data_IF_172258611337
#
_entry.id   IF_172258611337
#
_cell.length_a   1.000
_cell.length_b   1.000
_cell.length_c   1.000
_cell.angle_alpha   90.00
_cell.angle_beta   90.00
_cell.angle_gamma   90.00
#
_symmetry.space_group_name_H-M   'P 1'
#
loop_
_entity.id
_entity.type
_entity.pdbx_description
1 polymer ?
#
# COMPACT_ATOMS: atom_id res chain seq x y z
N UNK A 1 -58.72 28.62 20.94
CA UNK A 1 -57.68 29.44 21.25
C UNK A 1 -55.95 29.84 20.43
N UNK A 2 -55.78 29.92 19.25
CA UNK A 2 -54.04 29.22 18.70
C UNK A 2 -53.17 30.48 19.16
N UNK A 3 -52.58 29.86 20.01
CA UNK A 3 -51.28 30.38 20.06
C UNK A 3 -50.25 30.20 19.12
N UNK A 4 -49.94 31.95 18.35
CA UNK A 4 -48.52 31.71 17.90
C UNK A 4 -47.63 31.92 18.31
N UNK A 5 -46.58 30.99 18.47
CA UNK A 5 -45.27 30.77 18.17
C UNK A 5 -44.60 31.99 17.76
N UNK A 6 -44.33 32.87 18.29
CA UNK A 6 -42.99 33.92 17.43
C UNK A 6 -41.75 33.15 17.55
N UNK A 7 -40.98 32.17 16.83
CA UNK A 7 -40.17 32.54 16.32
C UNK A 7 -38.86 33.79 16.76
N UNK A 8 -38.51 34.11 17.52
CA UNK A 8 -37.85 35.26 17.83
C UNK A 8 -36.41 34.76 16.82
N UNK A 9 -36.30 35.93 16.17
CA UNK A 9 -35.44 35.82 15.29
C UNK A 9 -33.73 36.59 15.89
N UNK A 10 -33.95 36.79 16.76
CA UNK A 10 -32.18 36.95 17.66
C UNK A 10 -32.26 35.63 18.33
N UNK A 11 -33.33 34.50 18.68
CA UNK A 11 -32.49 33.27 18.76
C UNK A 11 -32.16 32.38 17.68
N UNK A 12 -32.63 32.35 16.38
CA UNK A 12 -32.40 31.59 15.67
C UNK A 12 -30.87 32.00 15.01
N UNK A 13 -30.30 33.24 15.19
CA UNK A 13 -29.35 34.34 14.81
C UNK A 13 -27.85 33.36 16.02
N UNK A 14 -29.07 33.28 17.20
CA UNK A 14 -28.02 33.00 18.25
C UNK A 14 -27.33 31.30 17.67
N UNK A 15 -28.35 30.59 17.72
CA UNK A 15 -28.18 29.20 17.17
C UNK A 15 -27.25 28.84 16.17
N UNK A 16 -27.47 29.56 15.25
CA UNK A 16 -26.42 29.69 13.81
C UNK A 16 -24.74 30.33 14.16
N UNK A 17 -25.06 31.29 14.86
CA UNK A 17 -23.66 31.39 15.31
C UNK A 17 -22.88 30.59 16.67
N UNK A 18 -23.37 30.10 16.85
CA UNK A 18 -22.70 29.07 17.93
C UNK A 18 -22.54 27.54 17.11
N UNK A 19 -22.98 27.60 15.87
CA UNK A 19 -22.71 26.43 15.09
C UNK A 19 -21.53 26.57 14.04
N UNK A 20 -21.07 27.74 13.99
CA UNK A 20 -20.56 28.35 13.22
C UNK A 20 -18.66 28.55 13.69
N UNK A 21 -19.19 28.56 15.69
CA UNK A 21 -17.78 28.84 16.10
C UNK A 21 -17.26 27.03 16.00
N UNK A 22 -18.11 26.26 16.55
CA UNK A 22 -18.10 25.12 16.45
C UNK A 22 -16.81 24.39 14.87
N UNK A 23 -17.27 24.92 14.11
CA UNK A 23 -16.71 24.82 12.76
C UNK A 23 -15.43 25.24 13.00
N UNK A 24 -14.62 26.21 13.39
CA UNK A 24 -13.60 26.88 13.84
C UNK A 24 -12.25 26.16 14.92
N UNK A 25 -12.77 25.01 15.35
CA UNK A 25 -11.80 24.74 16.12
C UNK A 25 -11.21 23.09 15.77
N UNK A 26 -11.79 22.66 14.49
CA UNK A 26 -11.33 21.47 14.03
C UNK A 26 -10.30 21.77 13.28
N UNK A 27 -8.72 21.27 13.71
CA UNK A 27 -7.92 21.76 12.89
C UNK A 27 -7.90 20.91 11.60
N UNK A 28 -8.02 21.86 10.60
CA UNK A 28 -8.08 20.94 9.20
C UNK A 28 -6.45 20.39 9.09
N UNK A 29 -5.65 19.58 9.50
CA UNK A 29 -5.12 19.07 9.75
C UNK A 29 -4.72 17.52 8.63
N UNK A 30 -6.03 16.89 8.28
CA UNK A 30 -6.09 15.91 8.19
C UNK A 30 -5.80 15.28 6.84
N UNK A 31 -6.18 15.96 6.03
CA UNK A 31 -6.09 15.41 4.32
C UNK A 31 -4.71 15.73 3.94
N UNK A 32 -3.28 15.46 4.29
CA UNK A 32 -2.25 15.54 3.79
C UNK A 32 -1.41 14.41 4.53
N UNK A 33 -1.49 13.79 5.75
CA UNK A 33 -1.35 12.24 5.81
C UNK A 33 -1.61 11.05 5.67
N UNK A 34 -3.55 11.61 5.64
CA UNK A 34 -4.10 10.06 5.40
C UNK A 34 -4.29 10.05 4.05
N UNK A 35 -4.02 10.76 2.85
CA UNK A 35 -3.56 10.40 1.47
C UNK A 35 -2.48 10.10 0.71
N UNK A 36 -1.21 10.71 1.46
CA UNK A 36 -0.25 10.13 1.39
C UNK A 36 0.13 7.95 1.88
N UNK A 37 -0.61 8.01 3.08
CA UNK A 37 -0.75 6.76 3.61
C UNK A 37 -1.74 5.93 2.65
N UNK A 38 -3.38 6.45 2.10
CA UNK A 38 -3.51 5.20 1.15
C UNK A 38 -2.43 4.82 -0.03
N UNK A 39 -2.28 5.80 -0.33
CA UNK A 39 -0.86 5.69 -1.76
C UNK A 39 -0.37 4.66 -1.40
N UNK A 40 0.88 5.03 -0.14
CA UNK A 40 1.44 3.86 0.24
C UNK A 40 1.06 2.88 0.38
N UNK A 41 -0.27 2.48 0.76
CA UNK A 41 -0.77 1.01 1.02
C UNK A 41 -1.47 0.67 0.06
N UNK A 42 -1.40 1.26 -1.16
CA UNK A 42 -1.85 0.89 -2.57
C UNK A 42 -0.29 0.70 -3.22
N UNK A 43 0.36 0.90 -2.63
CA UNK A 43 1.93 0.53 -3.28
C UNK A 43 2.64 -0.97 -2.57
N UNK A 44 2.41 -0.82 -1.43
CA UNK A 44 2.77 -1.86 -0.76
C UNK A 44 1.87 -3.52 -0.97
N UNK A 45 0.95 -3.53 -1.17
CA UNK A 45 0.06 -3.89 -1.82
C UNK A 45 0.34 -4.63 -3.13
N UNK A 46 1.01 -3.93 -3.93
CA UNK A 46 1.42 -3.31 -5.13
C UNK A 46 2.63 -4.86 -5.00
N UNK A 47 3.73 -4.44 -4.38
CA UNK A 47 5.02 -4.59 -4.15
C UNK A 47 4.12 -6.50 -3.79
N UNK A 48 3.41 -6.97 -3.30
CA UNK A 48 2.89 -8.17 -2.14
C UNK A 48 2.40 -8.81 -3.58
N UNK A 49 1.59 -8.61 -4.21
CA UNK A 49 1.09 -9.40 -5.51
C UNK A 49 1.88 -9.53 -6.40
N UNK A 50 3.01 -9.03 -6.96
CA UNK A 50 4.08 -8.82 -7.67
C UNK A 50 5.36 -9.98 -7.03
N UNK A 51 5.29 -10.14 -5.27
CA UNK A 51 5.94 -11.32 -4.84
C UNK A 51 5.20 -12.71 -5.46
N UNK A 52 3.91 -12.28 -4.70
CA UNK A 52 2.88 -13.90 -5.05
C UNK A 52 3.33 -14.01 -6.24
N UNK A 53 2.81 -13.42 -7.16
CA UNK A 53 3.17 -13.75 -9.34
C UNK A 53 4.31 -14.54 -9.10
N UNK A 54 5.56 -13.87 -8.43
CA UNK A 54 6.72 -14.33 -8.79
C UNK A 54 7.14 -15.60 -8.21
N UNK A 55 6.37 -16.31 -6.97
CA UNK A 55 6.73 -17.41 -6.74
C UNK A 55 5.57 -18.49 -7.41
N UNK A 56 4.19 -18.15 -7.76
CA UNK A 56 3.66 -18.59 -8.61
C UNK A 56 4.47 -19.28 -9.96
N UNK A 57 5.08 -18.11 -10.85
CA UNK A 57 5.19 -18.42 -12.21
C UNK A 57 6.71 -19.10 -11.53
N UNK A 58 7.68 -18.97 -10.71
CA UNK A 58 8.59 -20.21 -10.26
C UNK A 58 8.00 -21.54 -10.18
N UNK A 59 6.96 -21.42 -9.26
CA UNK A 59 6.68 -23.08 -8.58
C UNK A 59 6.13 -23.98 -9.92
N UNK A 60 5.57 -22.78 -10.71
CA UNK A 60 4.82 -23.57 -12.29
C UNK A 60 6.17 -23.84 -13.01
N UNK A 61 7.60 -23.34 -13.52
CA UNK A 61 8.71 -23.59 -14.06
C UNK A 61 9.41 -24.67 -13.26
N UNK A 62 9.27 -24.68 -11.87
CA UNK A 62 9.81 -26.02 -11.48
C UNK A 62 8.80 -27.36 -11.06
N UNK A 63 7.56 -27.41 -10.80
CA UNK A 63 7.07 -28.43 -11.15
C UNK A 63 7.05 -29.29 -12.54
N UNK A 64 7.05 -28.34 -13.38
CA UNK A 64 6.93 -28.45 -14.69
C UNK A 64 9.01 -29.16 -15.20
N UNK A 65 9.66 -29.02 -14.24
CA UNK A 65 11.00 -29.40 -14.61
C UNK A 65 11.45 -28.55 -15.89
N UNK A 66 10.92 -27.30 -16.02
CA UNK A 66 11.20 -26.59 -16.79
C UNK A 66 12.53 -25.53 -16.98
N UNK A 67 13.17 -25.37 -15.30
CA UNK A 67 13.92 -24.29 -15.37
C UNK A 67 15.11 -24.70 -15.78
N UNK A 68 16.00 -23.92 -16.07
CA UNK A 68 17.12 -23.93 -16.99
C UNK A 68 18.60 -24.78 -16.15
N UNK A 69 18.58 -24.78 -15.15
CA UNK A 69 19.14 -25.81 -14.56
C UNK A 69 19.16 -25.23 -12.45
N UNK A 70 19.49 -25.65 -12.03
CA UNK A 70 19.77 -26.33 -10.52
C UNK A 70 20.51 -24.98 -9.63
N UNK A 71 21.53 -24.53 -10.43
CA UNK A 71 22.06 -23.12 -9.99
C UNK A 71 21.17 -22.05 -10.06
N UNK A 72 20.54 -21.70 -11.44
CA UNK A 72 19.50 -20.75 -11.58
C UNK A 72 18.01 -20.95 -10.63
N UNK A 73 18.14 -22.53 -10.54
CA UNK A 73 16.65 -22.47 -9.58
C UNK A 73 17.37 -22.03 -7.78
N UNK A 74 18.42 -22.23 -7.54
CA UNK A 74 18.91 -21.73 -6.00
C UNK A 74 19.13 -19.90 -5.92
N UNK A 75 19.51 -19.48 -7.33
CA UNK A 75 19.39 -17.86 -7.42
C UNK A 75 18.09 -17.35 -7.49
N UNK A 76 16.58 -18.17 -7.78
CA UNK A 76 15.69 -17.60 -8.23
C UNK A 76 14.91 -17.68 -6.80
N UNK A 77 15.08 -18.98 -6.23
CA UNK A 77 14.80 -19.18 -4.54
C UNK A 77 14.85 -18.56 -3.75
N UNK A 78 16.38 -17.69 -3.78
CA UNK A 78 16.82 -17.09 -2.67
C UNK A 78 16.84 -15.79 -3.33
N UNK A 79 16.69 -15.14 -4.06
CA UNK A 79 16.00 -13.58 -5.06
C UNK A 79 14.69 -13.84 -4.31
N UNK A 80 13.84 -15.09 -4.79
CA UNK A 80 12.48 -14.68 -3.84
C UNK A 80 11.86 -14.62 -2.55
N UNK A 81 12.97 -15.20 -1.64
CA UNK A 81 13.42 -15.31 0.10
C UNK A 81 13.65 -13.78 0.55
N UNK A 82 14.14 -13.24 -0.25
CA UNK A 82 14.91 -12.12 -0.21
C UNK A 82 13.55 -10.83 -0.33
N UNK A 83 12.64 -11.29 -1.40
CA UNK A 83 11.86 -10.30 -1.72
C UNK A 83 10.78 -10.60 -0.45
N UNK A 84 10.42 -11.62 -0.09
CA UNK A 84 9.72 -11.40 1.04
C UNK A 84 10.08 -10.69 2.31
N UNK A 85 10.97 -10.82 2.79
CA UNK A 85 11.94 -9.93 3.78
C UNK A 85 12.25 -8.36 3.37
N UNK A 86 12.81 -8.28 1.74
CA UNK A 86 11.72 -6.39 1.92
C UNK A 86 10.53 -6.36 2.03
N UNK A 87 9.57 -6.89 1.55
CA UNK A 87 8.35 -7.01 1.78
C UNK A 87 7.23 -6.37 3.06
N UNK A 88 8.24 -7.37 4.23
CA UNK A 88 8.33 -7.14 5.78
C UNK A 88 8.78 -5.62 6.17
N UNK A 89 9.89 -5.48 5.48
CA UNK A 89 11.06 -4.13 5.70
C UNK A 89 9.80 -2.67 5.27
N UNK A 90 9.33 -2.70 3.92
CA UNK A 90 8.60 -2.25 2.93
C UNK A 90 7.17 -1.75 4.47
N UNK A 91 6.32 -2.70 4.47
CA UNK A 91 5.35 -2.65 5.27
C UNK A 91 6.00 -1.92 7.10
N UNK A 92 7.29 -2.26 7.49
CA UNK A 92 7.86 -1.58 8.88
C UNK A 92 8.03 0.07 8.49
N UNK A 93 8.36 0.28 7.53
CA UNK A 93 8.56 1.56 7.01
C UNK A 93 7.38 2.64 6.61
N UNK A 94 6.29 1.73 5.92
CA UNK A 94 4.95 2.56 5.68
C UNK A 94 4.24 2.90 7.10
N UNK A 95 4.26 1.86 8.21
CA UNK A 95 3.68 1.89 9.58
C UNK A 95 4.76 3.07 10.17
N UNK A 96 5.61 2.98 9.83
CA UNK A 96 6.44 3.90 10.57
C UNK A 96 6.56 5.46 10.02
N UNK A 97 6.03 5.77 8.51
CA UNK A 97 5.51 6.53 8.43
C UNK A 97 6.91 6.98 7.28
N UNK A 98 7.79 6.55 7.16
CA UNK A 98 8.90 6.90 6.12
C UNK A 98 8.67 6.11 4.74
N UNK A 99 7.87 6.91 4.01
CA UNK A 99 6.98 6.57 2.61
C UNK A 99 8.47 6.34 1.76
N UNK A 100 9.35 7.39 1.88
CA UNK A 100 10.39 7.20 1.15
C UNK A 100 11.22 6.34 1.18
N UNK A 101 11.47 5.51 2.23
CA UNK A 101 12.37 4.50 2.46
C UNK A 101 10.97 3.09 1.71
N UNK A 102 9.89 3.17 2.33
CA UNK A 102 9.13 1.95 2.12
C UNK A 102 9.01 2.04 0.29
N UNK A 103 9.08 3.30 -0.47
CA UNK A 103 9.28 3.38 -1.70
C UNK A 103 10.25 2.77 -2.90
N UNK A 104 11.28 3.41 -1.97
CA UNK A 104 12.31 2.45 -2.25
C UNK A 104 13.17 1.23 -2.26
N UNK A 105 12.20 0.81 -1.31
CA UNK A 105 12.11 -0.82 -1.00
C UNK A 105 11.27 -1.50 -1.91
N UNK A 106 9.86 -1.28 -2.21
CA UNK A 106 9.33 -1.52 -3.54
C UNK A 106 9.85 -1.81 -4.61
N UNK A 107 10.42 -0.57 -5.06
CA UNK A 107 11.23 -0.17 -6.16
C UNK A 107 12.12 -1.97 -6.52
N UNK A 108 12.72 -2.36 -5.21
CA UNK A 108 13.68 -3.13 -5.43
C UNK A 108 13.04 -4.54 -5.18
N UNK A 109 12.11 -4.63 -4.92
CA UNK A 109 10.76 -5.66 -4.58
C UNK A 109 10.39 -5.94 -6.34
N UNK A 110 10.24 -4.67 -6.31
CA UNK A 110 9.59 -5.07 -8.04
C UNK A 110 10.77 -5.38 -9.46
N UNK A 111 12.17 -5.60 -9.24
CA UNK A 111 12.98 -5.25 -10.19
C UNK A 111 13.42 -7.12 -9.93
N UNK A 112 13.57 -7.22 -8.69
CA UNK A 112 14.01 -8.81 -8.14
C UNK A 112 12.75 -8.99 -8.51
N UNK A 113 11.52 -9.42 -8.25
CA UNK A 113 10.58 -10.30 -9.08
C UNK A 113 10.41 -10.00 -10.56
N UNK A 114 10.33 -9.09 -11.23
CA UNK A 114 10.31 -9.00 -12.72
C UNK A 114 11.53 -9.89 -13.27
N UNK A 115 12.46 -10.14 -12.92
CA UNK A 115 14.15 -10.61 -12.84
C UNK A 115 13.36 -12.41 -12.55
N UNK A 116 12.90 -12.59 -11.66
CA UNK A 116 12.38 -14.28 -11.15
C UNK A 116 11.56 -14.59 -12.32
N UNK A 117 10.39 -13.72 -12.89
CA UNK A 117 9.36 -14.22 -13.36
C UNK A 117 10.11 -14.39 -14.95
N UNK A 118 10.92 -13.11 -14.89
CA UNK A 118 11.60 -13.55 -16.38
C UNK A 118 12.11 -14.97 -16.79
N UNK A 119 13.66 -15.23 -15.56
CA UNK A 119 14.27 -15.99 -15.99
C UNK A 119 13.18 -17.85 -15.52
N UNK A 120 12.65 -17.16 -14.90
CA UNK A 120 11.58 -18.56 -14.31
C UNK A 120 10.68 -19.54 -15.52
N UNK A 121 10.28 -18.16 -16.71
CA UNK A 121 9.88 -18.60 -17.97
C UNK A 121 10.74 -19.30 -18.66
N UNK A 122 12.14 -19.23 -18.77
CA UNK A 122 13.31 -20.00 -19.54
C UNK A 122 13.30 -21.76 -19.31
N UNK A 123 13.44 -21.66 -20.58
CA UNK A 123 12.98 -23.50 -20.48
C UNK A 123 14.65 -24.09 -20.38
N UNK A 124 14.78 -24.73 -20.02
CA UNK A 124 16.05 -25.70 -20.31
C UNK A 124 16.39 -26.75 -21.39
N UNK A 125 17.31 -26.00 -22.44
CA UNK A 125 17.73 -26.28 -23.76
C UNK A 125 18.16 -27.72 -23.19
#
# INVERSE_FOLDING_TARGET
MKQKEFINKSNLAIFILLWATLFLMNPVSGSGEEFEKENSFGKTKKARLAVEEAWDVYHDGALGGTLQSPKVQTKLEMDLHKSRGLLAEAYDAADGGDLTKANEIIQKIMKITHGVIAESKVRKK
#
